data_IF_833979062045
#
_entry.id   IF_833979062045
#
_cell.length_a   1.000
_cell.length_b   1.000
_cell.length_c   1.000
_cell.angle_alpha   90.00
_cell.angle_beta   90.00
_cell.angle_gamma   90.00
#
_symmetry.space_group_name_H-M   'P 1'
#
loop_
_entity.id
_entity.type
_entity.pdbx_description
1 polymer ?
#
# COMPACT_ATOMS: atom_id res chain seq x y z
N UNK A 1 69.97 5.33 -65.68
CA UNK A 1 69.68 4.42 -64.90
C UNK A 1 68.84 5.25 -63.81
N UNK A 2 67.80 5.04 -63.75
CA UNK A 2 66.67 5.77 -63.22
C UNK A 2 65.85 4.86 -62.22
N UNK A 3 66.22 4.73 -61.10
CA UNK A 3 64.90 3.62 -59.86
C UNK A 3 63.96 4.42 -59.64
N UNK A 4 62.48 4.18 -60.19
CA UNK A 4 61.42 4.51 -59.74
C UNK A 4 61.24 3.91 -58.14
N UNK A 5 60.81 4.68 -57.69
CA UNK A 5 60.22 4.42 -56.06
C UNK A 5 58.64 4.26 -56.15
N UNK A 6 58.15 3.53 -55.74
CA UNK A 6 56.95 3.38 -56.01
C UNK A 6 56.58 3.58 -54.63
N UNK A 7 55.39 4.71 -54.32
CA UNK A 7 54.97 4.84 -52.84
C UNK A 7 53.66 4.31 -52.80
N UNK A 8 53.34 3.51 -51.91
CA UNK A 8 52.31 2.50 -51.59
C UNK A 8 51.61 2.94 -50.53
N UNK A 9 51.13 4.16 -50.70
CA UNK A 9 50.08 4.77 -49.32
C UNK A 9 49.02 3.83 -49.35
N UNK A 10 49.40 3.43 -47.95
CA UNK A 10 48.17 2.20 -47.75
C UNK A 10 46.98 3.54 -46.73
N UNK A 11 46.28 3.57 -47.24
CA UNK A 11 44.86 3.92 -46.71
C UNK A 11 43.99 3.31 -45.50
N UNK A 12 44.44 3.46 -43.98
CA UNK A 12 43.76 2.76 -43.04
C UNK A 12 42.66 3.57 -42.62
N UNK A 13 41.57 2.70 -43.07
CA UNK A 13 39.74 3.15 -43.05
C UNK A 13 40.27 2.87 -41.37
N UNK A 14 40.01 3.90 -40.44
CA UNK A 14 39.93 3.72 -38.88
C UNK A 14 38.36 3.28 -38.93
N UNK A 15 37.51 2.44 -39.09
CA UNK A 15 36.62 2.24 -38.78
C UNK A 15 35.90 2.75 -37.11
N UNK A 16 35.79 3.99 -36.90
CA UNK A 16 35.65 4.13 -35.35
C UNK A 16 34.46 3.20 -35.30
N UNK A 17 34.37 2.24 -34.95
CA UNK A 17 33.13 1.81 -34.05
C UNK A 17 32.70 2.56 -33.10
N UNK A 18 31.83 3.13 -32.85
CA UNK A 18 31.21 3.85 -31.76
C UNK A 18 30.22 2.43 -31.20
N UNK A 19 31.50 1.73 -30.12
CA UNK A 19 30.45 1.36 -29.41
C UNK A 19 29.74 2.00 -28.60
N UNK A 20 28.12 1.87 -28.76
CA UNK A 20 27.09 1.81 -28.11
C UNK A 20 27.21 0.97 -26.73
N UNK A 21 27.81 1.54 -25.79
CA UNK A 21 27.42 1.41 -24.77
C UNK A 21 25.74 0.99 -24.24
N UNK A 22 25.66 0.25 -24.77
CA UNK A 22 23.83 -0.16 -23.82
C UNK A 22 24.05 0.43 -22.12
N UNK A 23 23.97 1.40 -22.30
CA UNK A 23 22.85 1.97 -20.91
C UNK A 23 22.18 0.85 -20.38
N UNK A 24 22.53 0.10 -19.20
CA UNK A 24 22.13 -0.79 -18.88
C UNK A 24 20.62 0.46 -17.76
N UNK A 25 19.31 0.04 -18.31
CA UNK A 25 18.07 0.59 -18.20
C UNK A 25 18.40 -0.36 -16.77
N UNK A 26 18.07 0.71 -15.44
CA UNK A 26 17.61 0.53 -14.49
C UNK A 26 16.14 -0.07 -14.35
N UNK A 27 16.04 -0.78 -13.56
CA UNK A 27 15.18 -1.65 -13.28
C UNK A 27 14.62 -0.92 -11.52
N UNK A 28 13.76 -0.52 -11.13
CA UNK A 28 12.89 0.07 -10.08
C UNK A 28 12.53 -0.99 -9.07
N UNK A 29 12.50 -0.99 -8.31
CA UNK A 29 11.97 -1.97 -7.16
C UNK A 29 10.94 -1.47 -6.82
N UNK A 30 9.89 -1.96 -6.58
CA UNK A 30 8.61 -1.91 -5.68
C UNK A 30 9.01 -2.92 -5.01
N UNK A 31 8.63 -2.01 -3.20
CA UNK A 31 7.67 -3.07 -2.29
C UNK A 31 6.69 -3.07 -1.92
N UNK A 32 6.06 -4.32 -2.13
CA UNK A 32 4.75 -4.21 -2.17
C UNK A 32 3.81 -5.28 -1.22
N UNK A 33 2.68 -5.44 -0.60
CA UNK A 33 2.26 -6.36 0.25
C UNK A 33 1.54 -7.22 -0.61
N UNK A 34 0.82 -8.57 -0.33
CA UNK A 34 0.65 -9.49 -1.83
C UNK A 34 -0.66 -9.11 -2.45
N UNK A 35 -1.74 -8.91 -2.26
CA UNK A 35 -3.26 -8.78 -2.66
C UNK A 35 -3.32 -7.25 -2.15
N UNK A 36 -3.98 -5.95 -2.31
CA UNK A 36 -3.92 -5.79 -4.31
C UNK A 36 -2.63 -5.39 -4.69
N UNK A 37 -1.91 -4.69 -3.66
CA UNK A 37 -1.24 -4.09 -3.44
C UNK A 37 0.37 -4.31 -4.27
N UNK A 38 0.40 -5.90 -4.72
CA UNK A 38 1.70 -6.55 -5.93
C UNK A 38 1.14 -6.70 -7.03
N UNK A 39 -0.23 -6.94 -6.97
CA UNK A 39 -1.43 -7.08 -8.20
C UNK A 39 -1.00 -6.08 -9.17
N UNK A 40 -1.56 -5.10 -8.70
CA UNK A 40 -1.64 -3.86 -9.62
C UNK A 40 -0.54 -3.69 -10.19
N UNK A 41 0.83 -2.87 -9.42
CA UNK A 41 2.23 -2.93 -9.97
C UNK A 41 2.52 -3.84 -11.03
N UNK A 42 2.09 -5.10 -10.89
CA UNK A 42 2.75 -6.19 -11.98
C UNK A 42 1.40 -6.00 -13.27
N UNK A 43 0.29 -5.42 -12.96
CA UNK A 43 -0.18 -5.37 -14.32
C UNK A 43 0.25 -4.52 -14.95
N UNK A 44 0.98 -3.52 -14.59
CA UNK A 44 1.52 -2.83 -15.67
C UNK A 44 3.04 -2.87 -15.77
N UNK A 45 3.71 -3.97 -15.55
CA UNK A 45 5.29 -3.53 -15.39
C UNK A 45 5.47 -3.63 -17.31
N UNK A 46 4.53 -4.17 -18.42
CA UNK A 46 5.12 -3.92 -19.31
C UNK A 46 5.50 -2.79 -19.90
N UNK A 47 3.75 -2.04 -19.36
CA UNK A 47 3.71 -0.46 -19.78
C UNK A 47 4.83 0.97 -18.47
N UNK A 48 5.34 0.28 -17.87
CA UNK A 48 6.47 0.91 -17.18
C UNK A 48 7.57 0.30 -18.04
N UNK A 49 8.17 -1.02 -18.72
CA UNK A 49 8.89 -1.17 -19.33
C UNK A 49 9.03 -0.23 -20.89
N UNK A 50 7.83 -0.34 -21.30
CA UNK A 50 7.84 0.31 -23.08
C UNK A 50 7.86 2.12 -22.68
N UNK A 51 7.50 2.59 -20.96
CA UNK A 51 8.08 4.03 -20.95
C UNK A 51 10.01 4.10 -20.74
N UNK A 52 10.50 3.35 -20.36
CA UNK A 52 11.58 2.66 -20.30
C UNK A 52 11.86 3.16 -19.17
N UNK A 53 11.14 2.38 -17.84
CA UNK A 53 11.34 2.81 -16.34
C UNK A 53 10.91 1.13 -15.75
N UNK A 54 11.67 -0.12 -16.25
CA UNK A 54 11.16 -1.18 -16.09
C UNK A 54 11.26 -1.57 -14.87
N UNK A 55 10.32 -2.16 -14.13
CA UNK A 55 9.67 -2.68 -12.72
C UNK A 55 9.93 -3.63 -12.13
N UNK A 56 10.30 -4.23 -11.16
CA UNK A 56 10.26 -5.87 -10.28
C UNK A 56 9.45 -5.21 -9.07
N UNK A 57 8.77 -6.31 -8.61
CA UNK A 57 8.01 -6.08 -7.49
C UNK A 57 8.77 -7.25 -6.35
N UNK A 58 9.07 -6.85 -5.29
CA UNK A 58 9.25 -7.14 -3.76
C UNK A 58 8.21 -7.76 -3.02
N UNK A 59 7.98 -8.82 -2.16
CA UNK A 59 6.75 -9.01 -1.65
C UNK A 59 7.15 -8.98 -0.13
N UNK A 60 6.51 -8.19 0.71
CA UNK A 60 6.54 -8.19 1.94
C UNK A 60 5.14 -8.48 2.58
N UNK A 61 4.84 -9.36 3.54
CA UNK A 61 4.21 -10.62 4.36
C UNK A 61 3.63 -9.86 5.43
N UNK A 62 4.26 -8.40 5.48
CA UNK A 62 4.02 -7.45 6.93
C UNK A 62 4.14 -6.03 6.37
N UNK A 63 3.72 -5.30 7.57
CA UNK A 63 3.88 -3.86 7.43
C UNK A 63 5.29 -3.33 8.03
N UNK A 64 5.98 -3.69 8.97
CA UNK A 64 7.09 -3.17 9.33
C UNK A 64 7.92 -3.05 8.27
N UNK A 65 8.53 -3.68 7.48
CA UNK A 65 9.46 -4.08 6.85
C UNK A 65 9.50 -3.15 5.51
N UNK A 66 8.86 -2.76 4.77
CA UNK A 66 8.95 -1.96 3.65
C UNK A 66 9.58 -0.72 3.39
N UNK A 67 8.78 0.31 5.00
CA UNK A 67 9.08 1.41 4.82
C UNK A 67 10.92 1.61 5.44
N UNK A 68 11.59 0.45 6.31
CA UNK A 68 13.01 0.45 6.52
C UNK A 68 13.75 0.67 5.00
N UNK A 69 13.21 -0.78 4.24
CA UNK A 69 14.06 -1.29 3.20
C UNK A 69 13.83 0.04 2.19
N UNK A 70 12.89 0.64 1.96
CA UNK A 70 12.72 2.26 1.43
C UNK A 70 13.72 3.17 1.44
N UNK A 71 13.71 3.64 2.78
CA UNK A 71 14.93 4.01 3.45
C UNK A 71 16.29 3.76 2.64
N UNK A 72 16.56 2.73 2.97
CA UNK A 72 18.35 2.03 3.14
C UNK A 72 18.24 2.00 1.86
N UNK A 73 17.41 2.20 0.65
CA UNK A 73 17.76 2.36 -0.84
C UNK A 73 18.00 0.58 -1.03
N UNK A 74 17.30 -0.36 -0.22
CA UNK A 74 17.12 -1.70 -0.87
C UNK A 74 15.59 -1.94 -1.74
N UNK A 75 14.56 -0.80 -1.48
CA UNK A 75 13.64 -0.82 -2.78
C UNK A 75 13.36 0.75 -3.26
N UNK A 76 13.40 0.88 -4.74
CA UNK A 76 13.06 2.49 -5.20
C UNK A 76 11.55 2.92 -4.71
N UNK A 77 10.71 2.13 -4.23
CA UNK A 77 9.09 2.77 -4.18
C UNK A 77 8.69 1.37 -3.19
N UNK A 78 7.63 1.86 -1.94
CA UNK A 78 6.81 0.72 -1.58
C UNK A 78 5.33 1.34 -1.57
N UNK A 79 4.57 0.62 -2.10
CA UNK A 79 3.17 0.39 -2.14
C UNK A 79 2.21 -0.87 -1.21
N UNK A 80 1.89 0.00 -0.24
CA UNK A 80 0.87 -0.97 0.86
C UNK A 80 0.29 0.56 1.97
N UNK A 81 1.07 1.32 2.05
CA UNK A 81 0.86 2.25 3.05
C UNK A 81 -0.13 3.39 2.89
N UNK A 82 -1.25 3.77 3.98
CA UNK A 82 -1.61 5.01 4.19
C UNK A 82 -1.18 5.81 4.52
N UNK A 83 -1.78 7.42 4.47
CA UNK A 83 -1.05 8.80 5.41
C UNK A 83 -0.73 8.37 6.77
N UNK A 84 -1.33 7.80 8.06
CA UNK A 84 -1.14 7.85 9.59
C UNK A 84 -0.46 7.00 9.60
N UNK A 85 -0.07 5.61 8.46
CA UNK A 85 1.52 4.63 8.66
C UNK A 85 2.53 5.51 8.37
N UNK A 86 2.56 6.30 7.42
CA UNK A 86 3.65 7.08 7.10
C UNK A 86 4.03 8.19 7.82
N UNK A 87 3.36 8.64 8.71
CA UNK A 87 3.29 9.52 9.45
C UNK A 87 4.25 9.07 10.79
N UNK A 88 3.50 8.14 11.14
CA UNK A 88 4.07 7.36 12.27
C UNK A 88 5.43 6.31 12.25
N UNK A 89 5.60 6.05 11.26
CA UNK A 89 6.63 5.78 10.58
C UNK A 89 8.35 6.87 10.69
N UNK A 90 7.42 7.92 10.22
CA UNK A 90 8.53 9.27 9.98
C UNK A 90 8.92 9.44 11.22
N UNK A 91 7.74 9.51 12.62
CA UNK A 91 8.18 10.23 13.96
C UNK A 91 9.13 8.87 14.46
N UNK A 92 8.89 7.84 14.02
CA UNK A 92 9.99 6.96 14.71
C UNK A 92 11.00 6.66 14.27
N UNK A 93 11.51 7.94 12.84
CA UNK A 93 12.93 7.75 12.68
C UNK A 93 13.57 8.80 12.69
N UNK A 94 15.05 9.05 12.36
CA UNK A 94 15.51 10.32 12.25
C UNK A 94 15.14 10.68 10.62
N UNK A 95 14.70 12.55 10.20
CA UNK A 95 15.46 12.74 9.20
C UNK A 95 15.54 12.13 8.00
N UNK A 96 17.05 11.58 7.63
CA UNK A 96 17.49 10.78 6.98
C UNK A 96 16.73 9.66 6.72
N UNK A 97 15.87 8.85 7.16
CA UNK A 97 15.55 7.72 7.23
C UNK A 97 14.16 8.17 7.03
N UNK A 98 13.53 8.97 7.05
CA UNK A 98 11.93 9.80 6.44
C UNK A 98 11.61 9.06 5.32
N UNK A 99 10.41 8.85 4.75
CA UNK A 99 9.64 8.49 3.38
C UNK A 99 8.79 9.33 2.90
N UNK A 100 8.20 9.48 2.10
CA UNK A 100 7.07 10.43 2.07
C UNK A 100 5.90 10.17 0.78
N UNK A 101 5.12 10.07 0.77
CA UNK A 101 3.76 9.78 -0.35
C UNK A 101 4.10 10.72 -1.34
N UNK A 102 4.44 10.15 -2.23
CA UNK A 102 4.14 10.19 -3.88
C UNK A 102 2.34 10.28 -4.78
N UNK A 103 1.45 9.42 -4.85
CA UNK A 103 0.55 9.75 -4.83
C UNK A 103 -0.59 8.53 -4.45
N UNK A 104 -1.94 8.23 -4.30
CA UNK A 104 -2.74 7.28 -3.74
C UNK A 104 -3.69 6.61 -4.58
N UNK A 105 -3.24 5.75 -4.82
CA UNK A 105 -3.84 4.65 -5.60
C UNK A 105 -5.32 4.35 -5.13
N UNK A 106 -5.41 3.44 -4.18
CA UNK A 106 -6.72 2.97 -4.00
C UNK A 106 -7.01 3.21 -2.46
N UNK A 107 -8.30 2.67 -2.01
CA UNK A 107 -8.68 2.45 -0.69
C UNK A 107 -9.42 0.97 -0.43
N UNK A 108 -9.26 0.57 1.08
CA UNK A 108 -10.09 -0.36 1.43
C UNK A 108 -10.36 -0.51 2.56
N UNK A 109 -11.57 -0.60 2.84
CA UNK A 109 -12.54 -0.64 3.84
C UNK A 109 -12.14 -1.45 4.72
N UNK A 110 -11.41 -1.22 6.30
CA UNK A 110 -11.32 -1.83 7.75
C UNK A 110 -12.48 -2.21 8.20
N UNK A 111 -12.63 -3.85 8.47
CA UNK A 111 -13.70 -4.90 8.98
C UNK A 111 -13.34 -5.65 10.17
N UNK A 112 -14.85 -5.42 10.44
CA UNK A 112 -14.72 -6.31 11.96
C UNK A 112 -15.85 -7.49 11.50
N UNK A 113 -14.71 -8.89 11.58
CA UNK A 113 -15.38 -9.85 11.22
C UNK A 113 -15.51 -11.04 12.15
N UNK A 114 -16.34 -11.80 11.76
CA UNK A 114 -16.64 -12.91 13.23
C UNK A 114 -17.37 -14.56 12.26
N UNK A 115 -16.14 -15.36 12.81
CA UNK A 115 -16.42 -16.95 12.35
C UNK A 115 -17.98 -17.33 13.27
N UNK A 116 -18.67 -16.36 14.24
CA UNK A 116 -19.41 -17.40 15.17
C UNK A 116 -20.57 -16.66 14.98
N UNK A 117 -20.94 -14.97 14.52
CA UNK A 117 -22.06 -14.26 15.18
C UNK A 117 -21.93 -13.48 13.26
N UNK A 118 -23.57 -13.51 13.47
CA UNK A 118 -23.50 -12.55 11.95
C UNK A 118 -23.66 -11.31 12.30
N UNK A 119 -23.96 -10.64 13.45
CA UNK A 119 -24.34 -9.34 13.74
C UNK A 119 -23.66 -8.77 15.12
N UNK A 120 -23.30 -7.74 15.17
CA UNK A 120 -22.97 -7.08 16.56
C UNK A 120 -23.87 -7.51 17.63
N UNK A 121 -24.97 -7.23 17.28
CA UNK A 121 -26.59 -7.70 18.08
C UNK A 121 -26.35 -8.82 18.71
N UNK A 122 -25.54 -9.81 18.32
CA UNK A 122 -25.57 -11.20 19.03
C UNK A 122 -24.53 -11.60 19.84
N UNK A 123 -23.65 -10.57 20.07
CA UNK A 123 -21.89 -10.80 20.88
C UNK A 123 -22.61 -11.14 21.99
N UNK A 124 -22.07 -11.62 22.97
CA UNK A 124 -22.30 -12.04 24.08
C UNK A 124 -21.94 -10.84 24.86
N UNK A 125 -22.51 -10.74 26.31
CA UNK A 125 -21.59 -10.08 27.48
C UNK A 125 -20.31 -10.45 27.91
N UNK A 126 -19.13 -9.53 27.50
CA UNK A 126 -17.57 -10.21 28.04
C UNK A 126 -17.14 -10.98 26.42
N UNK A 127 -17.71 -10.60 25.41
CA UNK A 127 -16.85 -10.89 23.99
C UNK A 127 -15.58 -10.46 23.75
N UNK A 128 -14.94 -11.04 22.97
CA UNK A 128 -13.68 -11.31 23.28
C UNK A 128 -13.26 -10.37 21.51
N UNK A 129 -12.23 -9.70 21.28
CA UNK A 129 -12.13 -8.69 20.40
C UNK A 129 -10.13 -9.30 19.63
N UNK A 130 -9.82 -8.86 18.83
CA UNK A 130 -8.44 -8.71 18.14
C UNK A 130 -8.41 -7.68 17.18
N UNK A 131 -7.26 -6.93 17.41
CA UNK A 131 -7.12 -5.53 16.52
C UNK A 131 -5.29 -5.47 16.38
N UNK A 132 -4.95 -5.23 15.39
CA UNK A 132 -3.89 -4.65 14.88
C UNK A 132 -3.10 -3.49 16.27
N UNK A 133 -1.59 -3.90 16.46
CA UNK A 133 -1.16 -2.88 17.44
C UNK A 133 -0.14 -2.21 16.73
N UNK A 134 0.14 -1.78 15.44
CA UNK A 134 0.56 -0.95 15.12
C UNK A 134 -0.05 0.55 15.45
N UNK A 135 0.59 1.58 15.84
CA UNK A 135 0.09 2.80 16.08
C UNK A 135 -1.05 3.28 15.20
N UNK A 136 -1.03 3.20 13.71
CA UNK A 136 -1.73 4.06 12.74
C UNK A 136 -3.61 3.12 12.80
N UNK A 137 -2.98 1.91 12.89
CA UNK A 137 -4.19 0.89 12.51
C UNK A 137 -4.66 -0.03 14.20
N UNK A 138 -3.82 0.50 14.82
CA UNK A 138 -4.67 0.57 16.42
C UNK A 138 -5.59 1.86 16.42
N UNK A 139 -5.48 2.77 16.01
CA UNK A 139 -5.78 3.84 16.52
C UNK A 139 -7.17 3.93 15.19
N UNK A 140 -7.15 3.27 14.14
CA UNK A 140 -8.34 3.00 13.56
C UNK A 140 -9.22 2.31 13.48
N UNK A 141 -8.50 0.89 14.42
CA UNK A 141 -8.92 0.11 14.51
C UNK A 141 -10.25 0.32 15.69
N UNK A 142 -9.93 0.95 16.49
CA UNK A 142 -10.71 1.99 17.76
C UNK A 142 -11.53 2.67 17.66
N UNK A 143 -11.46 3.42 16.53
CA UNK A 143 -12.28 4.09 15.86
C UNK A 143 -13.45 3.28 15.06
N UNK A 144 -13.48 2.67 14.27
CA UNK A 144 -14.50 1.52 14.16
C UNK A 144 -15.08 0.55 15.39
N UNK A 145 -14.49 0.27 16.43
CA UNK A 145 -14.95 0.22 16.80
C UNK A 145 -16.16 0.55 17.98
N UNK A 146 -15.76 2.20 18.31
CA UNK A 146 -16.47 2.83 18.21
C UNK A 146 -17.60 3.36 17.34
N UNK A 147 -17.87 3.18 16.19
CA UNK A 147 -18.25 3.58 15.18
C UNK A 147 -19.89 2.60 15.36
N UNK A 148 -18.86 1.15 15.69
CA UNK A 148 -19.84 0.25 15.55
C UNK A 148 -20.65 0.00 17.44
N UNK A 149 -20.24 1.36 18.40
CA UNK A 149 -20.74 1.16 19.55
C UNK A 149 -20.19 0.03 20.24
N UNK A 150 -19.05 -0.18 20.32
CA UNK A 150 -18.61 -1.26 21.57
C UNK A 150 -17.70 -0.77 21.90
N UNK A 151 -17.25 0.70 21.80
CA UNK A 151 -16.27 0.89 23.01
C UNK A 151 -16.73 2.68 22.73
N UNK A 152 -15.97 3.34 23.38
CA UNK A 152 -15.89 4.98 23.69
C UNK A 152 -14.61 5.95 23.83
N UNK A 153 -13.77 6.40 22.83
CA UNK A 153 -13.22 6.83 22.89
C UNK A 153 -12.75 8.47 23.89
N UNK A 154 -12.02 9.10 24.05
CA UNK A 154 -11.85 10.36 25.00
C UNK A 154 -12.68 11.00 23.83
N UNK A 155 -13.31 12.35 24.27
CA UNK A 155 -13.65 13.82 23.47
C UNK A 155 -12.82 14.49 22.86
N UNK A 156 -12.94 14.17 21.70
CA UNK A 156 -12.34 15.01 20.58
C UNK A 156 -11.04 14.65 19.80
N UNK A 157 -10.96 13.35 19.96
CA UNK A 157 -10.26 12.07 19.59
C UNK A 157 -10.64 12.71 18.01
N UNK A 158 -9.28 12.12 17.09
CA UNK A 158 -9.21 12.09 15.80
C UNK A 158 -8.85 10.65 15.25
N UNK A 159 -8.46 10.59 14.11
CA UNK A 159 -8.12 9.30 13.41
C UNK A 159 -6.69 9.55 13.24
N UNK A 160 -6.34 11.15 13.56
CA UNK A 160 -4.81 11.37 13.12
C UNK A 160 -4.24 11.31 14.46
N UNK A 161 -4.69 10.89 15.25
CA UNK A 161 -4.17 10.61 16.79
C UNK A 161 -3.19 9.40 17.24
N UNK A 162 -2.80 9.51 18.01
CA UNK A 162 -1.89 7.63 18.01
C UNK A 162 -2.59 7.36 19.40
N UNK A 163 -3.83 6.66 19.06
CA UNK A 163 -4.36 5.69 20.68
C UNK A 163 -3.92 4.30 20.39
N UNK A 164 -4.05 4.03 22.00
CA UNK A 164 -4.05 2.51 22.15
C UNK A 164 -5.04 2.19 23.21
N UNK A 165 -5.06 0.80 23.62
CA UNK A 165 -5.83 0.16 24.30
C UNK A 165 -6.22 0.89 25.79
N UNK A 166 -5.14 1.50 26.46
CA UNK A 166 -4.70 2.71 27.34
C UNK A 166 -5.91 3.35 27.35
N UNK A 167 -6.23 4.07 26.00
CA UNK A 167 -6.75 5.41 26.22
C UNK A 167 -8.46 5.32 25.83
N UNK A 168 -8.93 4.20 25.83
CA UNK A 168 -10.36 3.80 25.70
C UNK A 168 -10.89 4.26 27.02
N UNK A 169 -11.98 4.85 27.14
CA UNK A 169 -12.87 5.48 27.92
C UNK A 169 -13.57 4.57 28.99
N UNK A 170 -14.30 3.68 27.65
CA UNK A 170 -15.54 2.45 28.10
C UNK A 170 -15.08 1.67 27.27
N UNK A 171 -15.28 0.24 27.54
CA UNK A 171 -15.69 -0.68 26.45
C UNK A 171 -16.72 -1.07 27.19
N UNK A 172 -17.59 -1.40 26.05
CA UNK A 172 -19.15 -1.83 25.98
C UNK A 172 -19.27 -3.00 26.36
N UNK A 173 -20.26 -3.42 27.47
CA UNK A 173 -20.51 -5.24 27.29
C UNK A 173 -19.01 -5.79 27.97
N UNK A 174 -19.10 -5.11 28.73
CA UNK A 174 -16.99 -5.87 28.98
C UNK A 174 -16.69 -6.29 28.41
N UNK A 175 -16.67 -5.62 26.99
CA UNK A 175 -15.49 -5.78 25.73
C UNK A 175 -14.11 -6.29 26.11
N UNK A 176 -13.30 -7.55 25.40
CA UNK A 176 -12.23 -7.33 25.69
C UNK A 176 -11.38 -7.56 24.70
N UNK A 177 -10.48 -6.43 24.51
CA UNK A 177 -9.57 -5.99 23.20
C UNK A 177 -8.39 -6.53 23.77
N UNK A 178 -7.97 -7.28 22.64
CA UNK A 178 -6.61 -7.56 22.78
C UNK A 178 -5.78 -7.13 21.44
N UNK A 179 -4.56 -7.15 21.23
CA UNK A 179 -3.93 -6.38 19.77
C UNK A 179 -2.82 -7.45 19.34
N UNK A 180 -2.59 -7.62 18.14
CA UNK A 180 -1.53 -8.09 17.63
C UNK A 180 -1.11 -7.83 16.09
N UNK A 181 0.05 -8.35 15.81
CA UNK A 181 0.80 -7.70 14.34
C UNK A 181 -0.89 -8.08 13.23
N UNK A 182 -1.01 -6.92 12.40
CA UNK A 182 -1.80 -6.92 11.92
C UNK A 182 -2.08 -8.27 10.52
N UNK A 183 -0.63 -8.56 10.34
CA UNK A 183 -1.02 -9.80 9.41
C UNK A 183 -1.42 -10.67 10.01
N UNK A 184 -1.62 -11.25 11.30
CA UNK A 184 -1.70 -12.13 12.02
C UNK A 184 -3.29 -12.10 12.50
N UNK A 185 -3.73 -10.65 12.30
CA UNK A 185 -5.25 -10.79 12.72
C UNK A 185 -6.27 -11.86 12.34
N UNK A 186 -6.45 -11.96 10.77
CA UNK A 186 -7.00 -13.24 10.32
C UNK A 186 -6.95 -14.37 10.70
N UNK A 187 -5.93 -14.73 11.62
CA UNK A 187 -5.70 -16.22 12.20
C UNK A 187 -6.34 -16.18 13.29
N UNK A 188 -6.37 -15.13 14.35
CA UNK A 188 -7.74 -15.09 15.02
C UNK A 188 -9.03 -15.85 15.29
N UNK A 189 -9.34 -15.24 13.96
CA UNK A 189 -10.99 -15.65 13.56
C UNK A 189 -11.64 -16.56 14.72
N UNK A 190 -10.83 -18.23 14.56
CA UNK A 190 -11.52 -18.90 15.14
C UNK A 190 -11.57 -19.17 17.06
N UNK A 191 -10.24 -17.93 17.49
CA UNK A 191 -10.42 -18.08 18.66
C UNK A 191 -11.25 -17.05 19.27
N UNK A 192 -11.07 -15.62 18.85
CA UNK A 192 -11.97 -14.33 19.06
C UNK A 192 -13.49 -14.98 18.56
N UNK A 193 -14.21 -13.31 19.38
CA UNK A 193 -15.21 -13.21 18.76
C UNK A 193 -15.62 -12.46 17.53
N UNK A 194 -15.37 -11.38 17.97
CA UNK A 194 -14.91 -10.41 16.80
C UNK A 194 -13.14 -10.24 16.40
N UNK A 195 -13.43 -10.23 15.07
CA UNK A 195 -11.30 -9.67 14.63
C UNK A 195 -11.43 -8.05 13.31
N UNK A 196 -10.84 -7.41 13.86
CA UNK A 196 -10.62 -6.12 12.94
C UNK A 196 -9.68 -6.57 12.27
N UNK A 197 -9.53 -6.59 10.75
CA UNK A 197 -9.11 -6.52 9.83
C UNK A 197 -8.56 -6.06 8.92
N UNK A 198 -7.34 -5.28 8.53
CA UNK A 198 -7.14 -4.63 7.49
C UNK A 198 -7.44 -5.44 6.26
N UNK A 199 -8.19 -4.44 4.46
CA UNK A 199 -8.66 -4.62 3.96
C UNK A 199 -7.79 -5.47 3.41
N UNK A 200 -6.41 -5.70 2.82
CA UNK A 200 -5.54 -6.40 2.03
C UNK A 200 -5.13 -7.99 2.79
N UNK A 201 -5.23 -7.99 3.86
CA UNK A 201 -5.28 -9.25 4.82
C UNK A 201 -6.47 -10.16 4.91
N UNK A 202 -7.36 -8.96 4.90
CA UNK A 202 -8.92 -9.93 4.77
C UNK A 202 -8.79 -10.85 3.32
N UNK A 203 -8.84 -9.77 2.16
CA UNK A 203 -8.59 -10.16 0.88
C UNK A 203 -7.66 -11.69 0.98
N UNK A 204 -6.48 -11.44 1.50
CA UNK A 204 -5.40 -12.27 1.43
C UNK A 204 -5.67 -13.75 1.83
N UNK A 205 -6.85 -13.49 3.26
CA UNK A 205 -7.63 -14.47 3.63
C UNK A 205 -8.58 -15.25 2.99
N UNK A 206 -9.20 -14.90 2.42
CA UNK A 206 -10.26 -14.85 1.26
C UNK A 206 -11.61 -14.55 1.71
N UNK A 207 -11.70 -13.16 2.78
CA UNK A 207 -12.40 -12.38 3.12
C UNK A 207 -12.97 -11.05 2.44
N UNK A 208 -13.92 -10.46 1.88
CA UNK A 208 -14.38 -9.28 1.80
C UNK A 208 -14.70 -8.50 2.17
N UNK A 209 -14.86 -7.36 2.94
CA UNK A 209 -14.94 -6.03 3.43
C UNK A 209 -16.61 -6.06 3.53
N UNK A 210 -17.40 -6.20 2.02
CA UNK A 210 -18.36 -5.82 1.74
C UNK A 210 -19.21 -6.73 1.85
N UNK A 211 -18.50 -8.43 1.83
CA UNK A 211 -19.72 -9.11 2.15
C UNK A 211 -19.35 -9.78 3.33
N UNK A 212 -18.33 -10.58 3.92
CA UNK A 212 -18.25 -11.09 4.74
C UNK A 212 -17.80 -10.17 6.60
N UNK A 213 -17.76 -8.68 6.25
CA UNK A 213 -17.75 -8.14 7.48
C UNK A 213 -19.00 -7.87 8.29
N UNK A 214 -19.23 -8.08 9.53
CA UNK A 214 -20.15 -7.77 10.11
C UNK A 214 -20.75 -6.31 10.41
N UNK A 215 -19.59 -5.33 10.03
CA UNK A 215 -19.30 -3.83 10.29
C UNK A 215 -18.48 -3.54 9.60
N UNK A 216 -18.15 -2.31 8.72
CA UNK A 216 -16.92 -2.33 7.98
C UNK A 216 -16.93 -0.76 7.91
N UNK A 217 -16.05 0.11 7.59
CA UNK A 217 -15.77 2.00 7.10
C UNK A 217 -16.89 1.91 6.27
N UNK A 218 -17.87 2.80 5.88
CA UNK A 218 -17.99 3.05 4.50
C UNK A 218 -16.90 3.71 3.49
N UNK A 219 -17.31 3.32 2.27
CA UNK A 219 -16.30 3.42 1.20
C UNK A 219 -16.33 4.80 0.50
N UNK A 220 -17.18 6.29 1.33
CA UNK A 220 -17.81 7.25 0.52
C UNK A 220 -17.36 8.27 1.79
N UNK A 221 -17.03 7.49 2.60
CA UNK A 221 -16.62 8.75 3.85
C UNK A 221 -15.28 9.23 4.29
N UNK A 222 -15.41 9.68 4.91
CA UNK A 222 -13.64 10.73 5.78
C UNK A 222 -12.58 9.37 5.89
N UNK A 223 -12.85 8.43 6.05
CA UNK A 223 -12.08 7.03 6.29
C UNK A 223 -11.15 6.68 4.73
N UNK A 224 -11.36 7.11 3.89
CA UNK A 224 -11.23 6.82 2.22
C UNK A 224 -10.13 8.00 2.37
N UNK A 225 -10.75 9.29 2.56
CA UNK A 225 -9.53 10.29 2.28
C UNK A 225 -8.21 10.13 3.16
N UNK A 226 -8.30 9.48 4.52
CA UNK A 226 -7.38 9.78 5.42
C UNK A 226 -6.44 8.20 5.35
N UNK A 227 -7.01 7.15 4.90
CA UNK A 227 -7.06 5.45 4.48
C UNK A 227 -6.55 5.24 3.12
N UNK A 228 -6.71 6.32 2.22
CA UNK A 228 -6.07 6.06 1.24
C UNK A 228 -4.42 5.02 0.64
N UNK A 229 -4.11 4.10 -0.14
CA UNK A 229 -2.89 3.78 -0.20
C UNK A 229 -2.42 4.26 -1.00
N UNK A 230 -0.78 5.03 -0.71
CA UNK A 230 -0.11 5.87 -1.09
C UNK A 230 0.77 4.85 -2.15
N UNK A 231 1.92 5.15 -2.95
CA UNK A 231 2.97 4.91 -3.60
C UNK A 231 3.95 5.75 -2.57
N UNK A 232 4.67 5.65 -2.17
CA UNK A 232 5.82 6.42 -1.31
C UNK A 232 7.21 6.16 -1.91
N UNK A 233 8.00 7.14 -1.88
CA UNK A 233 9.28 7.10 -1.87
C UNK A 233 10.13 8.02 -1.16
N UNK A 234 11.31 7.86 -1.19
CA UNK A 234 12.39 8.48 -0.71
C UNK A 234 12.04 10.41 -1.09
N UNK A 235 12.24 11.26 -0.38
CA UNK A 235 12.12 12.44 -0.95
C UNK A 235 12.90 13.02 -1.82
N UNK A 236 13.60 12.59 -2.08
CA UNK A 236 14.58 13.36 -3.77
C UNK A 236 13.96 12.81 -4.65
N UNK A 237 12.98 11.64 -4.42
CA UNK A 237 12.54 10.75 -6.03
C UNK A 237 11.03 11.23 -5.81
N UNK A 238 10.76 12.11 -5.11
CA UNK A 238 9.13 12.29 -5.38
C UNK A 238 8.54 13.14 -6.63
N UNK A 239 9.81 14.15 -7.18
CA UNK A 239 9.41 14.52 -8.42
C UNK A 239 9.94 13.61 -9.65
N UNK A 240 11.10 12.67 -9.75
CA UNK A 240 11.26 11.71 -10.49
C UNK A 240 10.49 11.63 -11.68
N UNK A 241 11.06 11.36 -12.80
CA UNK A 241 10.20 11.46 -14.33
C UNK A 241 9.74 9.61 -14.05
N UNK A 242 10.63 8.62 -13.20
CA UNK A 242 10.05 7.49 -13.04
C UNK A 242 8.58 6.99 -12.79
N UNK A 243 8.62 8.17 -11.32
CA UNK A 243 7.59 7.80 -10.46
C UNK A 243 6.03 8.81 -11.24
N UNK A 244 6.77 10.33 -11.59
CA UNK A 244 5.20 10.08 -13.02
C UNK A 244 4.67 8.99 -13.52
N UNK A 245 5.70 8.50 -14.22
CA UNK A 245 5.69 7.48 -15.25
C UNK A 245 4.65 6.11 -14.24
N UNK A 246 4.82 6.19 -12.85
CA UNK A 246 4.41 4.77 -11.97
C UNK A 246 2.90 5.03 -12.25
N UNK A 247 2.87 6.90 -11.78
CA UNK A 247 1.56 7.54 -11.63
C UNK A 247 0.77 7.36 -12.82
N UNK A 248 0.71 7.61 -14.05
CA UNK A 248 0.16 7.27 -15.35
C UNK A 248 -0.01 6.17 -15.22
N UNK A 249 0.62 5.07 -14.92
CA UNK A 249 0.68 3.74 -15.24
C UNK A 249 -0.63 2.90 -13.89
N UNK A 250 -0.41 3.16 -12.70
CA UNK A 250 -1.18 2.79 -11.68
C UNK A 250 -2.31 3.57 -11.59
N UNK A 251 -2.76 4.99 -12.25
CA UNK A 251 -3.73 5.47 -12.31
C UNK A 251 -4.67 5.74 -13.28
N UNK A 252 -4.24 4.56 -14.06
CA UNK A 252 -4.69 4.12 -15.66
C UNK A 252 -6.22 3.82 -15.69
N UNK A 253 -7.10 3.79 -16.87
CA UNK A 253 -8.31 3.23 -17.09
C UNK A 253 -8.35 1.59 -16.90
N UNK A 254 -7.23 0.85 -17.12
CA UNK A 254 -6.57 -0.30 -17.28
C UNK A 254 -6.70 -0.99 -15.68
N UNK A 255 -6.15 -0.39 -14.56
CA UNK A 255 -6.06 -0.34 -13.76
C UNK A 255 -7.26 0.14 -12.86
N UNK A 256 -7.88 0.95 -12.96
CA UNK A 256 -9.70 1.11 -12.36
C UNK A 256 -10.45 -0.02 -13.22
N UNK A 257 -10.15 -0.27 -14.54
CA UNK A 257 -11.25 -1.62 -14.64
C UNK A 257 -11.23 -2.83 -13.92
N UNK A 258 -9.77 -2.90 -13.64
CA UNK A 258 -8.92 -4.11 -12.38
C UNK A 258 -9.34 -4.33 -11.36
N UNK A 259 -9.42 -3.04 -10.97
CA UNK A 259 -9.82 -3.01 -9.70
C UNK A 259 -11.10 -2.55 -9.49
N UNK A 260 -12.60 -2.15 -9.97
CA UNK A 260 -13.38 -2.35 -9.84
C UNK A 260 -14.40 -3.91 -10.12
N UNK A 261 -13.84 -4.68 -11.33
CA UNK A 261 -14.24 -5.71 -12.21
C UNK A 261 -13.71 -7.15 -11.89
N UNK A 262 -12.62 -7.22 -11.10
CA UNK A 262 -11.90 -7.98 -10.33
C UNK A 262 -12.78 -8.91 -9.24
N UNK A 263 -13.48 -9.88 -9.99
CA UNK A 263 -14.75 -10.35 -8.44
C UNK A 263 -13.72 -11.19 -7.30
N UNK A 264 -12.42 -11.44 -6.94
CA UNK A 264 -12.03 -11.73 -6.04
C UNK A 264 -11.59 -10.49 -5.26
N UNK A 265 -11.59 -9.39 -5.96
CA UNK A 265 -12.06 -8.41 -4.89
C UNK A 265 -13.52 -8.41 -3.86
N UNK A 266 -14.21 -8.32 -4.83
CA UNK A 266 -15.59 -8.63 -4.32
C UNK A 266 -16.19 -7.14 -4.20
N UNK A 267 -15.36 -5.63 -4.62
CA UNK A 267 -15.54 -4.04 -4.46
C UNK A 267 -14.88 -3.98 -3.19
N UNK A 268 -13.86 -4.57 -2.49
CA UNK A 268 -13.00 -4.04 -1.36
C UNK A 268 -12.25 -3.14 -1.59
N UNK A 269 -11.34 -3.33 -2.93
CA UNK A 269 -10.60 -2.18 -3.57
C UNK A 269 -11.14 -1.09 -4.50
N UNK A 270 -11.08 0.00 -3.65
CA UNK A 270 -11.92 1.14 -4.50
C UNK A 270 -10.99 2.10 -4.78
N UNK A 271 -11.04 2.27 -6.22
CA UNK A 271 -10.15 3.11 -6.92
C UNK A 271 -10.33 4.79 -6.19
N UNK A 272 -8.71 5.16 -5.84
CA UNK A 272 -9.13 6.71 -5.25
C UNK A 272 -8.07 7.60 -6.34
N UNK A 273 -8.84 7.53 -7.68
CA UNK A 273 -7.99 8.41 -8.60
C UNK A 273 -9.35 8.35 -9.69
N UNK A 274 -9.68 9.87 -10.07
CA UNK A 274 -10.68 9.52 -10.96
C UNK A 274 -10.07 9.96 -12.75
N UNK A 275 -10.70 9.17 -13.80
CA UNK A 275 -10.36 9.10 -14.84
C UNK A 275 -10.57 10.45 -15.75
N UNK A 276 -11.92 11.00 -15.10
CA UNK A 276 -12.02 12.57 -16.04
C UNK A 276 -11.07 13.60 -15.72
N UNK A 277 -9.77 13.47 -14.97
CA UNK A 277 -8.88 14.74 -14.62
C UNK A 277 -7.73 14.36 -15.75
N UNK A 278 -7.78 13.29 -16.80
CA UNK A 278 -7.26 13.48 -17.82
C UNK A 278 -7.44 14.02 -18.81
N UNK A 279 -8.40 14.48 -18.82
CA UNK A 279 -9.28 15.60 -20.01
C UNK A 279 -8.88 16.88 -20.13
N UNK A 280 -8.14 17.40 -18.59
CA UNK A 280 -8.21 19.06 -18.93
C UNK A 280 -6.76 19.76 -18.89
N UNK A 281 -5.53 18.99 -19.62
CA UNK A 281 -4.02 19.73 -19.61
C UNK A 281 -4.18 19.21 -21.09
#
# INVERSE_FOLDING_TARGET
MKKLLSLVVVLILAISGAAMAETETKTYVIGATPSPHAELPELIKDDMAELGYPIEIQIFNDYNLPCPALAAGDLDANYFAHIPFINAYNESVPEDQQVVPAFGVHYEPFGIYSDKYESLDDLPENATACIPNDPSNQTRALFLLQDAGLLTLPEGSTPLDSLNLTDVVEFKNVLQVTDIDAAQTPSTLKDKDIVVINGNYALDAGLSPLNDAIFYEPADGEAASIYANYVVVRPEDVDAPWVEALRTCLCSEKVYTFMTENESYAGGVIPYFSLDAAEEE
#
